data_IF_133689428642
#
_entry.id   IF_133689428642
#
_cell.length_a   1.000
_cell.length_b   1.000
_cell.length_c   1.000
_cell.angle_alpha   90.00
_cell.angle_beta   90.00
_cell.angle_gamma   90.00
#
_symmetry.space_group_name_H-M   'P 1'
#
loop_
_entity.id
_entity.type
_entity.pdbx_description
1 polymer ?
#
# COMPACT_ATOMS: atom_id res chain seq x y z
N UNK A 1 2.62 7.59 -25.33
CA UNK A 1 2.35 6.63 -24.37
C UNK A 1 1.57 6.58 -23.60
N UNK A 2 0.49 5.96 -23.24
CA UNK A 2 -0.45 5.98 -22.23
C UNK A 2 0.33 5.72 -20.56
N UNK A 3 -0.33 6.19 -19.52
CA UNK A 3 0.75 6.35 -18.77
C UNK A 3 -0.59 6.92 -17.41
N UNK A 4 -0.22 5.69 -16.21
CA UNK A 4 -1.24 5.93 -14.81
C UNK A 4 -1.54 7.03 -14.67
N UNK A 5 -2.62 7.56 -14.24
CA UNK A 5 -2.91 9.11 -13.79
C UNK A 5 -2.76 9.02 -12.23
N UNK A 6 -2.11 10.04 -11.87
CA UNK A 6 -1.73 9.74 -10.11
C UNK A 6 -3.51 9.41 -9.58
N UNK A 7 -4.35 9.97 -9.67
CA UNK A 7 -5.33 10.32 -9.28
C UNK A 7 -6.44 8.40 -9.02
N UNK A 8 -6.11 7.62 -10.32
CA UNK A 8 -6.97 6.40 -10.61
C UNK A 8 -6.16 5.79 -9.45
N UNK A 9 -6.88 4.32 -9.15
CA UNK A 9 -6.51 2.97 -8.60
C UNK A 9 -5.45 2.40 -9.41
N UNK A 10 -4.84 1.28 -8.76
CA UNK A 10 -3.95 0.46 -9.78
C UNK A 10 -5.22 -0.57 -10.66
N UNK A 11 -6.25 -0.95 -10.01
CA UNK A 11 -7.13 -1.76 -10.66
C UNK A 11 -7.86 -0.93 -11.51
N UNK A 12 -8.49 0.27 -11.52
CA UNK A 12 -9.41 0.97 -12.67
C UNK A 12 -7.99 1.11 -13.57
N UNK A 13 -7.26 1.32 -13.27
CA UNK A 13 -5.84 1.48 -14.21
C UNK A 13 -5.50 0.26 -14.93
N UNK A 14 -5.43 -1.26 -14.74
CA UNK A 14 -6.15 -2.47 -15.51
C UNK A 14 -6.88 -2.29 -16.12
N UNK A 15 -7.85 -1.93 -15.42
CA UNK A 15 -9.78 -2.01 -16.07
C UNK A 15 -9.78 -1.06 -17.33
N UNK A 16 -9.12 0.13 -17.46
CA UNK A 16 -9.14 0.70 -18.65
C UNK A 16 -8.19 0.56 -19.71
N UNK A 17 -6.71 -0.31 -19.66
CA UNK A 17 -6.02 -1.46 -19.95
C UNK A 17 -6.81 -2.33 -20.67
N UNK A 18 -7.24 -3.03 -19.94
CA UNK A 18 -7.61 -4.47 -20.45
C UNK A 18 -9.23 -3.63 -21.47
N UNK A 19 -9.78 -2.75 -20.90
CA UNK A 19 -10.52 -2.11 -22.22
C UNK A 19 -10.20 -1.87 -23.64
N UNK A 20 -8.51 -0.88 -23.24
CA UNK A 20 -7.97 -1.09 -24.67
C UNK A 20 -7.12 -1.94 -25.48
N UNK A 21 -7.06 -2.99 -24.35
CA UNK A 21 -6.77 -4.02 -25.59
C UNK A 21 -7.83 -5.12 -26.09
N UNK A 22 -8.95 -4.83 -25.73
CA UNK A 22 -9.85 -5.79 -26.26
C UNK A 22 -10.48 -4.88 -27.66
N UNK A 23 -10.63 -3.13 -27.38
CA UNK A 23 -10.96 -2.12 -28.87
C UNK A 23 -10.00 -2.67 -29.52
N UNK A 24 -8.52 -2.50 -29.06
CA UNK A 24 -7.42 -2.66 -30.46
C UNK A 24 -7.91 -3.97 -31.01
N UNK A 25 -7.83 -5.03 -30.38
CA UNK A 25 -8.50 -6.63 -30.98
C UNK A 25 -9.54 -6.43 -31.59
N UNK A 26 -10.61 -5.97 -31.44
CA UNK A 26 -11.91 -5.56 -32.10
C UNK A 26 -11.23 -4.67 -33.32
N UNK A 27 -10.25 -3.83 -33.45
CA UNK A 27 -10.03 -2.94 -34.61
C UNK A 27 -9.54 -3.63 -35.47
N UNK A 28 -9.47 -4.69 -34.91
CA UNK A 28 -8.11 -6.17 -35.69
C UNK A 28 -6.57 -5.98 -35.30
N UNK A 29 -6.40 -4.91 -34.67
CA UNK A 29 -4.89 -5.01 -34.18
C UNK A 29 -4.90 -5.60 -32.92
N UNK A 30 -3.91 -7.00 -33.41
CA UNK A 30 -3.61 -8.62 -32.44
C UNK A 30 -2.38 -7.82 -31.56
N UNK A 31 -2.63 -7.19 -30.73
CA UNK A 31 -1.14 -7.06 -29.66
C UNK A 31 -0.82 -8.68 -29.21
N UNK A 32 1.02 -8.86 -29.43
CA UNK A 32 0.97 -10.22 -28.47
C UNK A 32 1.37 -9.83 -27.11
N UNK A 33 1.17 -10.92 -26.42
CA UNK A 33 1.04 -11.29 -25.08
C UNK A 33 2.44 -10.21 -24.40
N UNK A 34 3.54 -10.63 -24.97
CA UNK A 34 4.58 -9.63 -24.96
C UNK A 34 4.78 -8.46 -25.04
N UNK A 35 3.77 -8.01 -25.82
CA UNK A 35 3.28 -6.42 -26.29
C UNK A 35 2.48 -5.68 -25.08
N UNK A 36 1.63 -6.56 -24.49
CA UNK A 36 0.51 -6.28 -23.63
C UNK A 36 1.37 -6.32 -22.13
N UNK A 37 2.33 -6.91 -21.96
CA UNK A 37 3.33 -7.11 -20.34
C UNK A 37 4.09 -6.47 -20.17
N UNK A 38 4.54 -5.54 -21.75
CA UNK A 38 5.53 -4.56 -22.06
C UNK A 38 4.63 -3.31 -21.79
N UNK A 39 3.23 -3.08 -22.35
CA UNK A 39 2.36 -2.23 -22.35
C UNK A 39 2.47 -1.84 -20.50
N UNK A 40 1.72 -2.55 -20.02
CA UNK A 40 1.68 -2.82 -18.01
C UNK A 40 2.67 -1.65 -17.88
N UNK A 41 3.61 -2.85 -18.21
CA UNK A 41 5.04 -2.19 -17.06
C UNK A 41 5.28 -1.26 -17.60
N UNK A 42 5.18 -0.26 -18.81
CA UNK A 42 5.78 0.94 -19.35
C UNK A 42 5.00 1.95 -18.63
N UNK A 43 3.18 1.58 -18.36
CA UNK A 43 2.51 2.79 -18.07
C UNK A 43 2.63 2.86 -17.02
N UNK A 44 3.11 1.98 -15.86
CA UNK A 44 3.18 2.01 -14.04
C UNK A 44 3.74 3.13 -13.98
N UNK A 45 3.17 4.04 -12.36
CA UNK A 45 3.94 5.17 -12.21
C UNK A 45 5.19 5.40 -11.70
N UNK A 46 6.14 6.34 -11.81
CA UNK A 46 7.83 6.36 -11.66
C UNK A 46 8.33 5.90 -10.26
N UNK A 47 6.90 5.89 -9.32
CA UNK A 47 6.93 5.57 -7.65
C UNK A 47 7.34 4.25 -7.86
N UNK A 48 6.60 2.91 -8.61
CA UNK A 48 6.92 2.02 -9.26
C UNK A 48 8.12 1.09 -9.60
N UNK A 49 8.95 2.18 -9.90
CA UNK A 49 10.29 1.54 -10.62
C UNK A 49 10.95 0.34 -9.78
N UNK A 50 11.00 -0.17 -9.12
CA UNK A 50 11.23 -1.36 -8.39
C UNK A 50 10.58 -2.33 -9.13
N UNK A 51 9.45 -2.33 -9.03
CA UNK A 51 7.99 -3.22 -9.38
C UNK A 51 8.20 -3.51 -11.05
N UNK A 52 8.15 -2.81 -11.71
CA UNK A 52 8.85 -2.54 -12.89
C UNK A 52 9.77 -3.94 -13.20
N UNK A 53 10.94 -3.40 -12.69
CA UNK A 53 12.30 -3.94 -13.07
C UNK A 53 11.79 -5.48 -12.30
N UNK A 54 11.25 -5.76 -11.45
CA UNK A 54 10.37 -7.40 -10.57
C UNK A 54 9.84 -8.00 -11.88
N UNK A 55 9.26 -6.89 -12.39
CA UNK A 55 8.16 -7.54 -13.38
C UNK A 55 8.82 -7.80 -15.02
N UNK A 56 9.69 -7.05 -15.15
CA UNK A 56 10.75 -7.22 -16.15
C UNK A 56 11.87 -8.77 -16.87
N UNK A 57 11.85 -8.79 -15.32
CA UNK A 57 12.43 -10.12 -15.30
C UNK A 57 11.57 -11.30 -14.33
N UNK A 58 10.93 -11.45 -14.34
CA UNK A 58 9.78 -12.36 -13.77
C UNK A 58 9.43 -13.22 -14.69
N UNK A 59 9.85 -14.66 -15.39
CA UNK A 59 9.46 -15.83 -16.07
C UNK A 59 8.04 -16.05 -16.25
N UNK A 60 7.38 -15.98 -14.72
CA UNK A 60 6.09 -15.78 -14.55
C UNK A 60 5.12 -15.09 -15.03
N UNK A 61 5.13 -14.13 -15.88
CA UNK A 61 4.37 -13.49 -16.44
C UNK A 61 4.64 -13.15 -18.01
N UNK A 62 3.50 -14.32 -18.33
CA UNK A 62 3.61 -14.49 -19.79
C UNK A 62 2.38 -13.88 -20.57
N UNK A 63 1.40 -13.30 -19.84
CA UNK A 63 0.25 -12.88 -20.39
C UNK A 63 -0.51 -11.65 -19.29
N UNK A 64 -1.03 -10.92 -20.19
CA UNK A 64 -2.10 -9.98 -19.36
C UNK A 64 -2.09 -9.99 -18.19
N UNK A 65 -3.12 -11.22 -17.96
CA UNK A 65 -3.77 -11.66 -16.84
C UNK A 65 -2.41 -11.67 -16.07
N UNK A 66 -1.29 -12.41 -15.75
CA UNK A 66 -0.66 -12.85 -15.02
C UNK A 66 0.28 -11.48 -14.84
N UNK A 67 0.39 -10.66 -15.35
CA UNK A 67 0.97 -8.92 -15.03
C UNK A 67 0.34 -8.47 -13.85
N UNK A 68 -1.64 -8.62 -14.58
CA UNK A 68 -2.53 -7.66 -13.68
C UNK A 68 -2.41 -8.29 -12.49
N UNK A 69 -2.35 -9.58 -11.82
CA UNK A 69 -2.66 -10.34 -10.76
C UNK A 69 -1.92 -9.81 -9.82
N UNK A 70 -0.70 -9.57 -10.68
CA UNK A 70 1.00 -9.57 -9.65
C UNK A 70 0.88 -7.96 -9.31
N UNK A 71 0.08 -6.44 -10.20
CA UNK A 71 0.03 -5.54 -9.74
C UNK A 71 -0.67 -5.46 -8.58
N UNK A 72 -1.94 -6.02 -8.93
CA UNK A 72 -2.98 -5.69 -8.37
C UNK A 72 -2.62 -6.26 -6.39
N UNK A 73 -1.88 -8.06 -6.37
CA UNK A 73 -1.51 -8.00 -5.29
C UNK A 73 -0.31 -7.06 -4.50
N UNK A 74 0.32 -6.72 -5.42
CA UNK A 74 1.66 -5.56 -4.93
C UNK A 74 1.09 -3.94 -3.92
N UNK A 75 -0.50 -3.90 -5.01
CA UNK A 75 -1.23 -2.62 -4.74
C UNK A 75 -1.83 -3.09 -3.47
N UNK A 76 -2.52 -3.91 -2.99
CA UNK A 76 -3.70 -4.78 -1.79
C UNK A 76 -2.43 -4.44 -0.93
N UNK A 77 -1.06 -4.99 -0.99
CA UNK A 77 0.40 -5.17 0.12
C UNK A 77 0.60 -3.58 0.41
N UNK A 78 0.68 -2.83 -0.16
CA UNK A 78 1.02 -1.92 -0.40
C UNK A 78 0.00 -0.87 0.84
N UNK A 79 -1.05 -1.17 0.05
CA UNK A 79 -2.36 -0.38 0.98
C UNK A 79 -2.45 -1.31 2.94
N UNK A 80 -1.80 -2.31 2.57
CA UNK A 80 -2.02 -3.02 3.76
C UNK A 80 -1.01 -2.94 4.95
N UNK A 81 0.13 -2.28 4.11
CA UNK A 81 1.07 -1.70 5.01
C UNK A 81 0.81 -0.45 5.48
N UNK A 82 0.45 0.63 4.68
CA UNK A 82 -0.08 1.97 5.31
C UNK A 82 -1.43 1.91 6.18
N UNK A 83 -2.34 1.16 6.01
CA UNK A 83 -3.31 0.83 6.97
C UNK A 83 -3.20 0.29 8.49
N UNK A 84 -2.07 -0.67 8.19
CA UNK A 84 -1.60 -1.22 9.71
C UNK A 84 -0.48 -0.48 10.31
N UNK A 85 0.27 0.38 9.47
CA UNK A 85 0.90 1.71 10.48
C UNK A 85 0.08 2.79 10.43
N UNK A 86 -1.01 3.51 9.97
CA UNK A 86 -1.77 4.02 10.70
C UNK A 86 -2.00 3.83 11.61
N UNK A 87 -2.76 2.21 12.15
CA UNK A 87 -3.25 1.97 13.57
C UNK A 87 -1.90 1.76 14.63
N UNK A 88 -1.12 1.73 13.88
CA UNK A 88 0.15 1.50 14.76
C UNK A 88 0.39 3.32 15.50
N UNK A 89 0.12 3.83 14.63
CA UNK A 89 0.50 5.31 15.48
C UNK A 89 -0.51 5.69 16.21
N UNK A 90 -2.17 5.15 16.09
CA UNK A 90 -3.18 5.71 17.04
C UNK A 90 -2.96 5.53 18.31
N UNK A 91 -2.01 4.56 18.78
CA UNK A 91 -1.77 3.83 19.99
C UNK A 91 -0.44 5.06 20.88
N UNK A 92 0.26 5.96 19.97
CA UNK A 92 0.44 6.98 20.60
C UNK A 92 -0.45 7.96 21.97
N UNK A 93 -1.28 7.07 22.46
CA UNK A 93 -2.12 8.30 23.29
C UNK A 93 -0.71 8.76 24.55
N UNK A 94 -0.50 10.17 24.18
CA UNK A 94 0.25 10.91 25.29
C UNK A 94 -0.48 10.88 26.40
N UNK A 95 -0.32 9.60 27.16
CA UNK A 95 -0.61 9.45 28.80
C UNK A 95 0.03 10.37 29.50
N UNK A 96 -0.77 11.59 29.76
CA UNK A 96 -0.40 12.44 31.23
C UNK A 96 -0.03 11.83 32.40
N UNK A 97 0.72 11.32 32.16
CA UNK A 97 1.57 10.62 33.73
C UNK A 97 1.13 11.94 35.03
N UNK A 98 -0.16 11.55 35.48
CA UNK A 98 0.10 12.65 36.48
C UNK A 98 0.30 12.28 37.39
N UNK A 99 1.66 12.83 38.17
CA UNK A 99 2.19 12.61 39.23
C UNK A 99 1.06 12.44 40.51
N UNK A 100 1.54 11.58 41.08
CA UNK A 100 0.46 11.24 42.26
C UNK A 100 1.66 11.73 43.11
N UNK A 101 0.95 12.76 43.96
CA UNK A 101 1.83 13.24 45.19
C UNK A 101 2.39 11.88 46.10
N UNK A 102 3.33 12.03 46.99
CA UNK A 102 3.57 11.24 48.04
C UNK A 102 3.25 12.21 49.00
N UNK A 103 1.91 12.19 49.80
CA UNK A 103 1.81 13.32 50.99
C UNK A 103 2.66 11.99 51.79
N UNK A 104 3.50 12.87 52.74
CA UNK A 104 4.27 12.43 53.49
C UNK A 104 3.01 12.46 55.01
N UNK A 105 4.01 11.73 56.07
CA UNK A 105 3.84 11.30 57.57
C UNK A 105 3.38 12.98 57.97
N UNK A 106 2.76 12.73 58.92
CA UNK A 106 2.53 13.00 60.03
C UNK A 106 2.23 12.15 61.06
N UNK A 107 3.14 11.96 62.14
CA UNK A 107 3.60 11.55 63.12
C UNK A 107 2.74 11.87 64.22
N UNK A 108 1.76 11.50 64.81
CA UNK A 108 1.27 11.84 65.98
C UNK A 108 2.00 11.30 67.57
N UNK A 109 2.98 12.34 67.76
CA UNK A 109 2.73 12.00 69.18
C UNK A 109 1.80 12.54 70.47
N UNK A 110 1.09 11.44 70.98
CA UNK A 110 1.18 12.26 72.85
C UNK A 110 1.08 11.20 73.55
N UNK A 111 1.60 11.02 74.41
CA UNK A 111 1.69 10.54 75.63
C UNK A 111 1.08 10.92 76.89
N UNK A 112 -0.02 10.04 77.87
CA UNK A 112 -0.27 10.23 78.43
C UNK A 112 0.00 10.17 80.26
N UNK A 113 0.29 10.42 80.91
CA UNK A 113 1.35 9.82 82.46
C UNK A 113 0.01 10.84 83.39
N UNK A 114 -0.56 9.71 83.48
CA UNK A 114 -0.81 10.02 85.61
C UNK A 114 -1.53 8.76 85.45
#
# INVERSE_FOLDING_TARGET
MYKKDPKISMTEHLRIMSAMIRDLKNAEVALSDEQQVQAVIRSLPDSWVNMRQILTHNENIKNFADVSRHVELEAEREEAICATALFAQGGKRHGNWSKRKNKGKSSTKEGSNN
#
